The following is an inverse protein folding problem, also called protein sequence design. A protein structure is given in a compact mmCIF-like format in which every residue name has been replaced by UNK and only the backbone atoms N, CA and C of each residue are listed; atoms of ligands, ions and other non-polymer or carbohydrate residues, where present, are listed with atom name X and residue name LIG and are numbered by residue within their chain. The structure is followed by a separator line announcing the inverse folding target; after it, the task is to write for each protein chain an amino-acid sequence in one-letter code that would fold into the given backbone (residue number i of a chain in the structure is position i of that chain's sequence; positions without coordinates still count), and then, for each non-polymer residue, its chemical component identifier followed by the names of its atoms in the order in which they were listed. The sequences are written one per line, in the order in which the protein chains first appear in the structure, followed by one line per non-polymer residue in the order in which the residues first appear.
data_IF_774624579549
#
_entry.id   IF_774624579549
#
_cell.length_a   1.000
_cell.length_b   1.000
_cell.length_c   1.000
_cell.angle_alpha   90.00
_cell.angle_beta   90.00
_cell.angle_gamma   90.00
#
_symmetry.space_group_name_H-M   'P 1'
#
loop_
_entity.id
_entity.type
_entity.pdbx_description
1 polymer ?
#
# COMPACT_ATOMS: atom_id res chain seq x y z
N UNK A 1 -12.54 -7.42 7.28
CA UNK A 1 -12.37 -7.56 6.44
C UNK A 1 -11.74 -6.06 6.42
N UNK A 2 -12.86 -5.32 5.50
CA UNK A 2 -13.10 -3.77 5.37
C UNK A 2 -12.15 -2.88 6.03
N UNK A 3 -12.61 -2.84 7.04
CA UNK A 3 -12.03 -1.89 8.33
C UNK A 3 -10.09 -2.16 8.41
N UNK A 4 -9.82 -3.09 8.10
CA UNK A 4 -8.51 -3.77 8.30
C UNK A 4 -7.78 -3.41 7.09
N UNK A 5 -8.25 -3.65 5.95
CA UNK A 5 -7.43 -2.80 4.50
C UNK A 5 -7.00 -1.51 4.49
N UNK A 6 -8.07 -0.90 4.91
CA UNK A 6 -8.94 0.67 4.66
C UNK A 6 -8.17 1.42 5.53
N UNK A 7 -8.05 1.24 6.94
CA UNK A 7 -7.71 2.05 8.38
C UNK A 7 -6.66 2.66 7.88
N UNK A 8 -5.42 1.33 7.56
CA UNK A 8 -3.94 2.14 7.19
C UNK A 8 -4.18 3.48 5.96
N UNK A 9 -4.25 2.84 4.48
CA UNK A 9 -4.45 4.10 3.78
C UNK A 9 -5.26 5.50 4.24
N UNK A 10 -6.69 5.21 5.10
CA UNK A 10 -7.66 6.88 5.61
C UNK A 10 -6.03 7.43 6.45
N UNK A 11 -5.59 6.53 7.18
CA UNK A 11 -5.34 7.10 8.50
C UNK A 11 -3.59 7.89 7.60
N UNK A 12 -2.98 7.27 6.87
CA UNK A 12 -1.99 8.16 5.95
C UNK A 12 -2.68 9.48 5.21
N UNK A 13 -4.15 9.10 4.90
CA UNK A 13 -4.53 10.10 4.09
C UNK A 13 -4.79 11.30 5.00
N UNK A 14 -4.97 11.60 6.13
CA UNK A 14 -5.43 12.12 7.27
C UNK A 14 -3.79 12.98 7.64
N UNK A 15 -3.10 11.93 7.75
CA UNK A 15 -1.37 12.41 7.81
C UNK A 15 -1.11 13.15 7.07
N UNK A 16 -1.35 12.98 5.87
CA UNK A 16 -1.02 13.51 4.77
C UNK A 16 -0.99 15.33 4.21
N UNK A 17 -2.92 15.20 5.06
CA UNK A 17 -3.34 16.62 4.99
C UNK A 17 -2.80 17.36 6.09
N UNK A 18 -1.96 16.98 6.99
CA UNK A 18 -1.35 17.83 8.32
C UNK A 18 0.22 17.83 8.13
N UNK A 19 0.67 17.25 7.18
CA UNK A 19 2.26 16.82 7.08
C UNK A 19 2.85 18.50 6.00
N UNK A 20 3.95 18.77 7.01
CA UNK A 20 4.53 19.82 6.92
C UNK A 20 5.26 19.93 5.46
N UNK A 21 4.90 20.83 4.69
CA UNK A 21 5.12 21.23 3.32
C UNK A 21 6.40 20.77 3.07
N UNK A 22 7.22 21.40 3.92
CA UNK A 22 8.98 21.75 4.01
C UNK A 22 9.32 21.28 5.35
N UNK A 23 10.70 21.09 5.30
CA UNK A 23 11.78 20.47 6.24
C UNK A 23 12.37 21.47 6.76
N UNK A 24 12.15 22.61 7.73
CA UNK A 24 12.45 23.73 8.24
C UNK A 24 12.59 23.42 9.81
N UNK A 25 13.67 24.18 10.33
CA UNK A 25 13.70 24.33 11.83
C UNK A 25 12.33 24.26 12.88
N UNK A 26 11.60 25.20 12.17
CA UNK A 26 10.24 25.43 12.52
C UNK A 26 9.46 24.32 12.71
N UNK A 27 9.89 23.54 11.59
CA UNK A 27 8.98 22.43 11.31
C UNK A 27 9.27 20.69 11.68
N UNK A 28 10.63 20.82 12.34
CA UNK A 28 11.40 19.78 12.30
C UNK A 28 10.95 18.73 13.65
N UNK A 29 10.30 19.46 14.22
CA UNK A 29 9.83 18.43 15.54
C UNK A 29 8.61 17.69 14.63
N UNK A 30 7.61 18.41 14.45
CA UNK A 30 6.49 18.16 13.71
C UNK A 30 6.42 17.16 12.73
N UNK A 31 7.52 17.43 11.76
CA UNK A 31 8.39 16.51 10.52
C UNK A 31 8.55 14.80 11.68
N UNK A 32 9.80 14.77 12.38
CA UNK A 32 10.21 13.64 13.26
C UNK A 32 8.51 12.78 13.68
N UNK A 33 8.29 13.61 14.80
CA UNK A 33 7.15 13.50 15.50
C UNK A 33 5.89 12.48 14.63
N UNK A 34 5.83 13.25 13.51
CA UNK A 34 4.64 12.30 12.39
C UNK A 34 5.58 11.20 11.33
N UNK A 35 6.28 11.49 11.28
CA UNK A 35 7.07 9.97 10.96
C UNK A 35 7.31 8.79 11.56
N UNK A 36 7.61 9.06 13.07
CA UNK A 36 7.64 7.91 14.15
C UNK A 36 5.75 7.33 14.20
N UNK A 37 5.24 8.00 14.07
CA UNK A 37 4.12 7.32 13.94
C UNK A 37 3.52 6.79 12.75
N UNK A 38 4.02 7.05 11.81
CA UNK A 38 3.97 6.79 10.62
C UNK A 38 4.75 5.62 9.85
N UNK A 39 5.93 5.07 10.78
CA UNK A 39 6.86 4.12 10.74
C UNK A 39 6.62 2.68 10.47
N UNK A 40 5.20 2.92 11.71
CA UNK A 40 4.36 1.18 11.67
C UNK A 40 3.39 0.90 10.74
N UNK A 41 2.54 2.75 10.41
CA UNK A 41 1.70 2.65 9.04
C UNK A 41 1.62 2.48 7.99
N UNK A 42 2.73 3.09 7.58
CA UNK A 42 2.71 2.88 6.17
C UNK A 42 3.05 1.47 5.85
N UNK A 43 4.23 0.33 6.60
CA UNK A 43 3.63 -1.27 6.26
C UNK A 43 2.24 -2.01 6.39
N UNK A 44 1.44 -1.24 6.89
CA UNK A 44 0.15 -1.40 6.97
C UNK A 44 -0.91 -1.76 5.37
N UNK A 45 -0.04 -1.10 4.79
CA UNK A 45 -0.61 -0.65 3.22
C UNK A 45 -0.60 -2.18 2.44
N UNK A 46 0.63 -3.23 2.84
CA UNK A 46 0.17 -4.19 2.79
C UNK A 46 -0.81 -5.54 2.93
N UNK A 47 -1.25 -4.34 4.23
CA UNK A 47 -2.62 -5.98 4.54
C UNK A 47 -4.02 -5.72 2.89
N UNK A 48 -3.90 -4.19 2.77
CA UNK A 48 -4.61 -4.37 1.63
C UNK A 48 -4.61 -5.66 0.08
N UNK A 49 -3.38 -5.67 0.20
CA UNK A 49 -3.15 -7.37 -0.88
C UNK A 49 -2.97 -8.35 -0.37
N UNK A 50 -2.57 -8.83 0.91
CA UNK A 50 -2.69 -10.09 1.83
C UNK A 50 -3.75 -10.64 2.57
N UNK A 51 -4.69 -9.40 2.59
CA UNK A 51 -6.07 -9.80 3.55
C UNK A 51 -6.98 -10.33 2.68
N UNK A 52 -7.30 -9.93 0.78
CA UNK A 52 -8.15 -10.75 -0.39
C UNK A 52 -7.33 -11.85 -0.66
N UNK A 53 -5.69 -12.11 -0.34
CA UNK A 53 -5.59 -13.49 -0.69
C UNK A 53 -5.31 -14.40 0.21
N UNK A 54 -6.02 -14.23 1.88
CA UNK A 54 -5.93 -15.07 2.93
C UNK A 54 -6.01 -16.94 2.55
N UNK A 55 -4.76 -17.27 2.80
CA UNK A 55 -4.60 -18.68 2.64
C UNK A 55 -3.16 -19.28 2.28
N UNK A 56 -3.04 -20.36 2.44
CA UNK A 56 -1.83 -20.51 1.95
C UNK A 56 -1.34 -20.97 0.81
N UNK A 57 -0.75 -20.39 0.16
CA UNK A 57 0.05 -20.80 -1.34
C UNK A 57 -0.34 -22.57 -1.61
N UNK A 58 -0.21 -23.04 -3.04
CA UNK A 58 -0.47 -23.90 -3.20
C UNK A 58 1.12 -24.39 -4.07
N UNK A 59 1.57 -25.33 -4.42
CA UNK A 59 2.47 -25.57 -5.40
C UNK A 59 1.64 -25.48 -6.71
N UNK A 60 1.73 -24.79 -6.59
CA UNK A 60 1.14 -24.42 -8.73
C UNK A 60 1.31 -22.86 -8.70
N UNK A 61 1.33 -22.80 -10.23
CA UNK A 61 1.17 -21.28 -10.61
C UNK A 61 0.27 -19.68 -10.02
N UNK A 62 -0.58 -20.27 -9.41
CA UNK A 62 -0.72 -19.32 -8.26
C UNK A 62 -0.01 -19.13 -7.04
N UNK A 63 0.09 -20.01 -6.39
CA UNK A 63 0.63 -19.92 -4.86
C UNK A 63 2.63 -19.52 -5.38
N UNK A 64 2.95 -19.84 -6.51
CA UNK A 64 4.34 -19.37 -7.11
C UNK A 64 3.91 -17.69 -6.83
N UNK A 65 2.62 -17.08 -7.48
CA UNK A 65 2.24 -15.49 -7.55
C UNK A 65 2.30 -14.96 -6.26
N UNK A 66 1.73 -15.61 -5.29
CA UNK A 66 0.84 -15.37 -3.75
C UNK A 66 2.55 -15.33 -3.11
N UNK A 67 3.22 -16.04 -3.37
CA UNK A 67 4.89 -16.37 -2.50
C UNK A 67 5.20 -14.82 -3.03
N UNK A 68 5.13 -14.56 -4.55
CA UNK A 68 5.98 -13.40 -5.14
C UNK A 68 5.03 -11.61 -4.71
N UNK A 69 3.41 -12.08 -4.57
CA UNK A 69 3.23 -10.82 -4.05
C UNK A 69 3.69 -10.72 -2.39
N UNK A 70 3.79 -11.77 -1.37
CA UNK A 70 4.08 -11.60 -0.17
C UNK A 70 5.67 -10.87 -0.27
N UNK A 71 6.96 -11.17 -1.16
CA UNK A 71 7.88 -10.76 -1.26
C UNK A 71 8.24 -9.55 -1.44
N UNK A 72 6.93 -9.29 -2.67
CA UNK A 72 6.67 -7.86 -2.46
C UNK A 72 6.14 -6.84 -1.85
N UNK A 73 5.39 -7.49 -0.43
CA UNK A 73 5.02 -6.91 0.55
C UNK A 73 6.00 -6.76 1.30
N UNK A 74 6.94 -7.65 1.52
CA UNK A 74 8.12 -7.88 2.82
C UNK A 74 9.20 -6.48 2.22
N UNK A 75 9.62 -6.20 0.44
CA UNK A 75 10.15 -5.17 0.60
C UNK A 75 9.36 -4.44 0.51
N UNK A 76 8.42 -3.56 0.35
CA UNK A 76 7.80 -2.54 0.97
C UNK A 76 7.48 -1.86 1.83
N UNK A 77 7.20 -3.23 3.04
CA UNK A 77 7.15 -2.78 4.21
C UNK A 77 9.16 -2.14 4.73
N UNK A 78 9.78 -3.43 4.40
CA UNK A 78 11.53 -3.34 4.71
C UNK A 78 11.78 -1.92 4.37
N UNK A 79 11.38 -1.49 2.90
CA UNK A 79 12.18 -0.42 2.19
C UNK A 79 11.68 0.82 2.70
N UNK A 80 10.62 0.91 2.63
CA UNK A 80 9.19 2.03 2.93
C UNK A 80 9.55 2.55 5.02
N UNK A 81 9.70 1.50 5.62
CA UNK A 81 10.17 1.52 6.85
C UNK A 81 11.63 2.72 7.09
N UNK A 82 12.40 1.71 6.07
CA UNK A 82 14.01 2.23 5.97
C UNK A 82 14.12 3.66 5.33
N UNK A 83 12.89 4.05 4.54
CA UNK A 83 12.92 5.96 4.21
C UNK A 83 12.17 6.62 5.08
N UNK A 84 11.13 6.38 5.92
CA UNK A 84 10.73 6.45 7.10
C UNK A 84 11.73 6.53 8.25
N UNK A 85 12.57 6.02 8.47
CA UNK A 85 13.55 6.32 9.34
C UNK A 85 14.69 7.00 9.03
N UNK A 86 14.62 7.42 7.44
CA UNK A 86 15.93 8.21 7.63
C UNK A 86 15.84 9.45 6.97
N UNK A 87 14.71 9.85 5.79
CA UNK A 87 14.27 11.01 5.30
C UNK A 87 13.19 11.37 6.59
N UNK A 88 12.20 10.79 7.29
CA UNK A 88 11.68 11.28 8.21
C UNK A 88 12.20 11.35 9.15
N UNK A 89 12.51 10.16 10.17
CA UNK A 89 12.73 10.69 11.36
C UNK A 89 14.82 11.10 11.54
N UNK A 90 15.64 11.07 11.20
CA UNK A 90 16.84 10.74 11.05
C UNK A 90 17.00 12.64 10.71
N UNK A 91 16.59 13.03 9.21
CA UNK A 91 16.33 14.14 8.22
C UNK A 91 15.74 15.27 9.42
N UNK A 92 14.45 14.79 9.91
CA UNK A 92 13.99 15.83 10.98
C UNK A 92 14.63 16.04 11.70
N UNK A 93 14.86 14.99 12.97
CA UNK A 93 15.95 15.18 14.05
C UNK A 93 17.29 15.62 13.77
N UNK A 94 18.07 15.81 12.89
CA UNK A 94 19.36 16.48 12.50
C UNK A 94 18.77 18.27 11.85
N UNK A 95 17.97 18.74 11.12
CA UNK A 95 17.28 19.82 11.25
C UNK A 95 16.85 20.64 12.57
N UNK A 96 16.43 19.72 13.15
CA UNK A 96 15.93 20.28 14.77
C UNK A 96 17.07 20.56 15.48
N UNK A 97 17.87 20.09 15.47
CA UNK A 97 19.42 20.20 15.95
C UNK A 97 20.62 21.25 15.52
N UNK A 98 19.91 22.23 14.34
CA UNK A 98 20.62 22.88 13.34
C UNK A 98 21.88 22.53 12.43
N UNK A 99 21.97 20.98 12.41
CA UNK A 99 23.06 20.33 11.68
C UNK A 99 22.36 20.80 10.30
N UNK A 100 23.22 21.72 9.51
CA UNK A 100 23.08 22.04 8.33
C UNK A 100 23.75 21.35 6.72
N UNK A 101 23.03 21.01 6.31
CA UNK A 101 24.13 20.26 4.82
C UNK A 101 23.09 18.60 4.94
N UNK A 102 23.47 18.11 5.91
CA UNK A 102 23.37 16.36 6.31
C UNK A 102 21.43 16.20 5.54
N UNK A 103 20.81 16.69 5.63
CA UNK A 103 19.40 16.76 5.21
C UNK A 103 18.83 16.41 4.47
N UNK A 104 20.11 17.28 2.79
CA UNK A 104 19.44 16.60 1.51
C UNK A 104 20.55 15.08 1.28
N UNK A 105 21.58 14.33 2.01
CA UNK A 105 21.80 13.42 1.55
C UNK A 105 21.01 12.36 2.54
N UNK A 106 20.51 12.63 3.53
CA UNK A 106 19.38 11.92 3.85
C UNK A 106 18.08 11.04 3.28
N UNK A 107 17.85 12.70 2.38
CA UNK A 107 16.42 12.80 1.71
C UNK A 107 16.95 11.63 0.50
N UNK A 108 17.94 11.81 -0.41
CA UNK A 108 18.25 11.26 -1.23
C UNK A 108 18.90 9.55 -1.28
N UNK A 109 19.15 9.15 -0.24
CA UNK A 109 19.00 7.52 0.46
C UNK A 109 17.75 7.28 0.66
N UNK A 110 16.84 8.29 1.57
CA UNK A 110 15.57 8.31 1.49
C UNK A 110 14.78 7.57 0.52
N UNK A 111 14.92 8.74 -0.64
CA UNK A 111 13.83 8.74 -1.85
C UNK A 111 14.59 7.33 -2.92
N UNK A 112 16.04 6.82 -3.11
CA UNK A 112 16.33 5.57 -2.99
C UNK A 112 15.70 4.88 -2.30
N UNK A 113 15.71 3.88 -0.89
CA UNK A 113 14.40 3.79 -0.08
C UNK A 113 13.15 3.41 -0.76
N UNK A 114 12.40 4.52 -0.75
CA UNK A 114 11.76 4.75 -1.09
C UNK A 114 11.03 4.17 -2.84
N UNK A 115 11.81 4.52 -3.36
CA UNK A 115 11.24 3.47 -5.31
C UNK A 115 11.66 2.58 -5.12
N UNK A 116 12.44 1.83 -3.89
CA UNK A 116 12.65 0.42 -4.09
C UNK A 116 11.62 -0.11 -3.30
N UNK A 117 11.06 0.37 -2.52
CA UNK A 117 9.74 -0.04 -2.09
C UNK A 117 8.55 0.08 -2.75
N UNK A 118 8.28 0.66 -3.29
CA UNK A 118 7.34 1.09 -4.53
C UNK A 118 7.16 0.33 -5.50
N UNK A 119 8.65 -0.14 -5.89
CA UNK A 119 8.36 -1.08 -6.92
C UNK A 119 8.26 -2.51 -6.26
N UNK A 120 8.31 -2.81 -4.97
CA UNK A 120 7.85 -3.86 -4.25
C UNK A 120 6.17 -3.98 -4.46
N UNK A 121 6.11 -3.00 -3.91
CA UNK A 121 4.81 -2.57 -3.68
C UNK A 121 3.89 -3.30 -4.96
N UNK A 122 4.77 -2.27 -6.22
CA UNK A 122 3.88 -2.68 -7.69
C UNK A 122 4.00 -3.97 -8.09
N UNK A 123 4.76 -4.93 -7.57
CA UNK A 123 4.67 -6.02 -7.98
C UNK A 123 3.91 -7.09 -7.54
N UNK A 124 4.03 -6.66 -6.24
CA UNK A 124 2.92 -7.43 -5.06
C UNK A 124 1.78 -6.97 -5.82
N UNK A 125 1.07 -5.87 -6.55
CA UNK A 125 0.01 -4.81 -6.35
C UNK A 125 -0.31 -6.26 -7.82
N UNK A 126 0.39 -6.30 -8.79
CA UNK A 126 0.27 -6.84 -10.00
C UNK A 126 0.24 -8.43 -9.97
N UNK A 127 0.86 -9.14 -9.18
CA UNK A 127 0.66 -10.14 -8.75
C UNK A 127 -0.78 -10.80 -8.23
N UNK A 128 -0.98 -9.43 -7.06
CA UNK A 128 -2.24 -10.17 -6.21
C UNK A 128 -3.39 -9.93 -7.49
N UNK A 129 -3.46 -9.15 -7.70
CA UNK A 129 -4.62 -8.90 -9.17
C UNK A 129 -4.63 -9.61 -9.88
N UNK A 130 -3.49 -10.55 -10.17
CA UNK A 130 -3.50 -11.99 -11.03
C UNK A 130 -3.64 -13.05 -10.34
N UNK A 131 -3.73 -12.79 -9.14
CA UNK A 131 -4.40 -14.75 -8.65
C UNK A 131 -5.84 -13.89 -8.45
N UNK A 132 -5.95 -12.83 -7.92
CA UNK A 132 -7.65 -12.65 -7.66
C UNK A 132 -8.24 -12.91 -9.33
N UNK A 133 -8.21 -11.79 -9.73
CA UNK A 133 -8.66 -12.33 -11.52
C UNK A 133 -9.04 -13.47 -11.59
N UNK A 134 -8.10 -14.53 -11.50
CA UNK A 134 -7.78 -15.83 -11.48
C UNK A 134 -9.05 -16.93 -10.67
N UNK A 135 -9.57 -16.29 -9.42
CA UNK A 135 -9.89 -16.82 -8.33
C UNK A 135 -11.50 -16.22 -8.74
N UNK A 136 -12.03 -14.85 -8.97
CA UNK A 136 -13.11 -14.40 -8.92
C UNK A 136 -13.26 -13.78 -10.61
N UNK A 137 -12.84 -13.52 -11.50
CA UNK A 137 -12.78 -13.45 -12.77
C UNK A 137 -12.80 -11.69 -12.97
N UNK A 138 -13.91 -11.17 -13.77
CA UNK A 138 -13.72 -9.79 -14.28
C UNK A 138 -14.25 -8.99 -13.14
N UNK A 139 -14.67 -9.77 -11.87
CA UNK A 139 -14.98 -8.67 -11.33
C UNK A 139 -14.50 -8.03 -10.81
N UNK A 140 -12.90 -8.32 -10.40
CA UNK A 140 -11.91 -7.97 -9.52
C UNK A 140 -11.17 -6.41 -10.58
N UNK A 141 -11.40 -6.35 -11.88
CA UNK A 141 -10.97 -5.00 -12.72
C UNK A 141 -10.94 -3.50 -12.78
N UNK A 142 -12.21 -3.34 -11.61
CA UNK A 142 -12.36 -1.75 -11.41
C UNK A 142 -11.24 -1.72 -10.08
N UNK A 143 -11.30 -2.97 -9.17
CA UNK A 143 -10.41 -2.88 -7.75
C UNK A 143 -9.01 -2.88 -8.59
N UNK A 144 -8.62 -3.55 -9.49
CA UNK A 144 -6.88 -3.39 -9.81
C UNK A 144 -6.52 -2.00 -10.46
N UNK A 145 -7.89 -1.63 -11.31
CA UNK A 145 -7.12 -0.24 -12.03
C UNK A 145 -7.09 0.41 -11.25
N UNK A 146 -7.86 0.70 -10.49
CA UNK A 146 -7.71 1.91 -9.46
C UNK A 146 -6.18 1.63 -8.34
N UNK A 147 -6.25 0.02 -8.06
CA UNK A 147 -4.85 -0.04 -7.66
C UNK A 147 -3.53 0.16 -8.07
N UNK A 148 -3.30 0.33 -9.72
CA UNK A 148 -2.29 0.39 -10.36
C UNK A 148 -2.00 1.87 -10.53
N UNK A 149 -3.69 2.47 -10.65
CA UNK A 149 -2.99 3.85 -11.05
C UNK A 149 -2.88 4.54 -9.42
N UNK A 150 -3.25 3.92 -8.38
CA UNK A 150 -2.80 4.48 -7.41
C UNK A 150 -1.15 4.36 -7.10
N UNK A 151 -0.75 2.92 -7.41
CA UNK A 151 0.26 3.19 -7.08
C UNK A 151 1.27 3.79 -8.23
N UNK A 152 1.20 3.81 -9.52
CA UNK A 152 1.96 4.92 -10.66
C UNK A 152 2.12 6.02 -9.81
N UNK A 153 0.84 7.01 -9.12
CA UNK A 153 0.35 8.12 -8.07
C UNK A 153 1.47 7.88 -7.05
N UNK A 154 2.20 6.43 -6.33
CA UNK A 154 2.64 7.12 -5.31
C UNK A 154 4.16 6.56 -5.68
N UNK A 155 4.50 6.39 -6.99
CA UNK A 155 5.72 6.57 -7.42
C UNK A 155 6.90 7.61 -7.11
N UNK A 156 5.57 9.10 -6.90
CA UNK A 156 6.51 10.34 -7.00
C UNK A 156 6.04 11.39 -5.96
N UNK A 157 4.66 10.66 -5.41
CA UNK A 157 3.47 11.44 -4.23
C UNK A 157 4.06 11.32 -2.95
N UNK A 158 4.16 9.97 -2.50
CA UNK A 158 4.23 9.73 -1.33
C UNK A 158 2.80 10.40 -0.65
N UNK A 159 3.24 10.98 0.42
CA UNK A 159 2.09 11.32 1.02
C UNK A 159 1.47 12.71 1.13
N UNK A 160 2.66 13.58 0.63
CA UNK A 160 2.56 15.07 0.34
C UNK A 160 1.56 15.46 -0.44
N UNK A 161 0.99 16.65 -0.08
CA UNK A 161 -0.18 17.41 -0.32
C UNK A 161 -0.04 17.81 -1.79
N UNK A 162 -0.80 17.44 -2.38
CA UNK A 162 -2.12 16.91 -2.54
C UNK A 162 -2.36 15.50 -2.82
N UNK A 163 -1.07 15.77 -3.75
CA UNK A 163 -1.29 13.80 -4.78
C UNK A 163 -0.94 12.73 -3.58
N UNK A 164 -0.34 12.98 -2.74
CA UNK A 164 -0.26 11.90 -1.69
C UNK A 164 -1.56 11.35 -1.31
N UNK A 165 -2.42 12.38 -0.88
CA UNK A 165 -3.54 12.19 0.15
C UNK A 165 -4.67 11.75 -1.24
N UNK A 166 -4.58 12.24 -2.35
CA UNK A 166 -5.60 11.70 -3.07
C UNK A 166 -5.19 10.12 -3.72
N UNK A 167 -3.60 9.74 -3.53
CA UNK A 167 -3.15 8.42 -3.61
C UNK A 167 -3.55 7.65 -2.77
N UNK A 168 -3.49 7.81 -1.25
CA UNK A 168 -3.52 7.28 -0.49
C UNK A 168 -5.49 6.52 -0.36
N UNK A 169 -6.30 7.64 -0.54
CA UNK A 169 -7.94 7.60 -0.97
C UNK A 169 -7.85 6.73 -2.61
N UNK A 170 -7.15 6.31 -3.10
CA UNK A 170 -6.85 5.56 -4.00
C UNK A 170 -6.73 4.21 -3.64
N UNK A 171 -5.90 3.91 -2.88
CA UNK A 171 -5.33 2.87 -2.50
C UNK A 171 -6.72 2.21 -1.43
N UNK A 172 -7.15 3.18 -0.57
CA UNK A 172 -8.54 2.49 0.06
C UNK A 172 -9.44 2.31 -0.85
N UNK A 173 -9.32 3.02 -1.55
CA UNK A 173 -11.16 2.66 -2.33
C UNK A 173 -10.37 1.04 -3.57
N UNK A 174 -9.62 1.25 -3.95
CA UNK A 174 -8.88 -0.63 -4.20
C UNK A 174 -8.90 -1.17 -3.13
N UNK A 175 -8.87 -1.23 -2.49
CA UNK A 175 -8.45 -2.28 -1.13
C UNK A 175 -9.97 -3.14 -0.97
N UNK A 176 -10.67 -1.51 -0.69
CA UNK A 176 -11.98 -2.05 -0.61
C UNK A 176 -13.18 -2.96 -1.79
N UNK A 177 -12.54 -2.43 -2.87
CA UNK A 177 -12.76 -2.97 -4.07
C UNK A 177 -12.53 -4.51 -4.11
N UNK A 178 -11.53 -4.73 -4.24
CA UNK A 178 -10.78 -6.21 -4.09
C UNK A 178 -11.58 -6.93 -2.89
N UNK A 179 -11.21 -6.45 -1.61
CA UNK A 179 -11.94 -7.05 -0.82
C UNK A 179 -13.11 -7.20 -0.88
N UNK A 180 -14.19 -6.79 -1.16
CA UNK A 180 -15.76 -7.11 -1.40
C UNK A 180 -15.78 -7.94 -2.67
N UNK A 181 -14.94 -8.07 -3.90
CA UNK A 181 -14.67 -9.07 -5.24
C UNK A 181 -14.85 -10.43 -4.38
N UNK A 182 -13.35 -10.48 -3.72
CA UNK A 182 -12.84 -11.59 -2.93
C UNK A 182 -13.73 -12.64 -1.73
N UNK A 183 -14.89 -11.65 -1.30
CA UNK A 183 -15.76 -11.94 -0.22
C UNK A 183 -17.07 -12.48 -0.85
N UNK A 184 -17.81 -12.27 -1.74
CA UNK A 184 -18.47 -12.72 -2.99
C UNK A 184 -18.60 -13.93 -3.66
N UNK A 185 -19.18 -14.66 -2.75
CA UNK A 185 -19.51 -16.38 -3.68
C UNK A 185 -19.71 -16.12 -5.30
N UNK A 186 -19.28 -17.12 -5.85
CA UNK A 186 -19.95 -17.21 -7.23
C UNK A 186 -20.91 -17.05 -7.10
N UNK A 187 -21.63 -16.26 -8.43
CA UNK A 187 -23.61 -16.85 -8.83
C UNK A 187 -23.21 -18.58 -9.08
N UNK A 188 -23.67 -19.07 -8.14
CA UNK A 188 -24.21 -20.64 -8.59
C UNK A 188 -25.04 -19.98 -10.03
N UNK A 189 -24.21 -20.93 -10.94
CA UNK A 189 -24.90 -20.91 -12.15
C UNK A 189 -26.43 -22.03 -11.57
N UNK A 190 -27.45 -21.42 -11.81
CA UNK A 190 -28.74 -22.17 -11.17
C UNK A 190 -28.78 -23.70 -12.32
N UNK A 191 -28.39 -24.59 -11.28
CA UNK A 191 -28.40 -25.92 -12.16
C UNK A 191 -29.89 -26.07 -12.61
N UNK A 192 -31.06 -26.31 -13.70
CA UNK A 192 -32.06 -26.09 -13.67
C UNK A 192 -32.71 -27.64 -13.25
N UNK A 193 -33.49 -27.44 -12.16
CA UNK A 193 -33.95 -28.58 -11.38
C UNK A 193 -34.53 -29.79 -12.88
N UNK A 194 -33.79 -30.69 -12.42
CA UNK A 194 -34.97 -31.64 -13.17
C UNK A 194 -35.14 -32.56 -12.50
N UNK A 195 -36.57 -32.20 -12.52
CA UNK A 195 -37.80 -32.31 -12.09
C UNK A 195 -37.37 -33.39 -12.72
N UNK A 196 -37.33 -34.83 -11.90
CA UNK A 196 -37.72 -36.18 -12.07
C UNK A 196 -39.24 -36.69 -11.50
N UNK A 197 -39.98 -36.73 -12.95
CA UNK A 197 -41.39 -37.42 -12.72
C UNK A 197 -41.14 -38.46 -11.60
N UNK A 198 -42.17 -38.61 -10.80
CA UNK A 198 -43.43 -39.53 -10.21
C UNK A 198 -44.89 -39.50 -10.16
#
# INVERSE_FOLDING_TARGET
MMALVTAGPLFLAVAGLVHPRHLTAATAGHWTGLHIVLLPVFPLLVLGLLVPMWGRPRPDAEGALTLLAWAGCLCFAAYYSGLDAVAGISAGTVVDHGVHGAARQLFATGDELGRTGVYGLAVASVATCTVLWRRHGARVLPGAAVLLAACWSFVDSHIFWPKGVFTMLGFAVAFALLTDAAARPAKDVQHPQRGTNR
#
